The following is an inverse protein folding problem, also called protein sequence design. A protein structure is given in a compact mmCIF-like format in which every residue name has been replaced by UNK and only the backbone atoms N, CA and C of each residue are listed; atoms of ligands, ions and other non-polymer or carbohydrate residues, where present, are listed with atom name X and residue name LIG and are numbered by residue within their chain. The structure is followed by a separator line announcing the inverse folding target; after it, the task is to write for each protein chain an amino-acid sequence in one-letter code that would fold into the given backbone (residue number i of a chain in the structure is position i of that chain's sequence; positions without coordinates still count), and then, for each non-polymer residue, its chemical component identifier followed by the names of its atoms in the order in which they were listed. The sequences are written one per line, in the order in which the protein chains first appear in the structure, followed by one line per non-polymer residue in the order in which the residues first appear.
data_IF_586883477983
#
_entry.id   IF_586883477983
#
_cell.length_a   1.000
_cell.length_b   1.000
_cell.length_c   1.000
_cell.angle_alpha   90.00
_cell.angle_beta   90.00
_cell.angle_gamma   90.00
#
_symmetry.space_group_name_H-M   'P 1'
#
loop_
_entity.id
_entity.type
_entity.pdbx_description
1 polymer ?
#
# COMPACT_ATOMS: atom_id res chain seq x y z
N UNK A 1 53.15 -13.22 3.04
CA UNK A 1 51.85 -12.66 4.09
C UNK A 1 50.74 -12.63 2.93
N UNK A 2 50.00 -13.61 3.80
CA UNK A 2 48.85 -14.07 3.15
C UNK A 2 47.43 -13.56 3.71
N UNK A 3 46.77 -12.59 2.20
CA UNK A 3 45.80 -12.03 3.05
C UNK A 3 44.40 -12.43 2.70
N UNK A 4 44.32 -13.93 3.48
CA UNK A 4 43.03 -14.78 3.90
C UNK A 4 41.66 -13.58 3.32
N UNK A 5 41.21 -13.89 2.50
CA UNK A 5 39.75 -13.41 2.04
C UNK A 5 39.18 -13.95 2.75
N UNK A 6 38.64 -13.40 3.71
CA UNK A 6 37.39 -13.28 4.02
C UNK A 6 35.72 -12.77 3.66
N UNK A 7 35.61 -13.95 2.91
CA UNK A 7 34.21 -13.94 2.26
C UNK A 7 33.45 -13.33 2.73
N UNK A 8 32.40 -13.05 1.69
CA UNK A 8 30.85 -11.88 2.18
C UNK A 8 30.18 -13.02 2.81
N UNK A 9 30.19 -13.01 3.94
CA UNK A 9 28.80 -13.27 5.02
C UNK A 9 28.55 -11.98 5.90
N UNK A 10 27.76 -11.50 5.16
CA UNK A 10 26.85 -10.64 6.16
C UNK A 10 26.11 -9.61 5.04
N UNK A 11 25.36 -9.89 3.96
CA UNK A 11 24.29 -9.35 2.94
C UNK A 11 22.87 -9.70 4.27
N UNK A 12 22.86 -9.19 5.39
CA UNK A 12 21.70 -9.93 5.94
C UNK A 12 20.65 -10.61 5.13
N UNK A 13 20.34 -11.91 5.03
CA UNK A 13 19.24 -12.75 4.38
C UNK A 13 18.79 -12.68 6.10
N UNK A 14 17.46 -12.04 6.27
CA UNK A 14 16.52 -12.35 6.90
C UNK A 14 15.90 -13.49 6.98
N UNK A 15 16.32 -14.51 7.59
CA UNK A 15 15.88 -15.55 7.38
C UNK A 15 14.21 -15.18 6.79
N UNK A 16 13.26 -15.54 6.40
CA UNK A 16 12.07 -15.56 5.53
C UNK A 16 11.53 -16.93 6.47
N UNK A 17 10.54 -15.83 7.78
CA UNK A 17 10.08 -17.23 8.33
C UNK A 17 8.76 -17.74 7.22
N UNK A 18 8.89 -18.68 6.93
CA UNK A 18 8.21 -19.28 6.34
C UNK A 18 6.50 -18.98 6.25
N UNK A 19 5.98 -17.96 7.30
CA UNK A 19 4.39 -17.66 7.51
C UNK A 19 5.03 -15.90 7.13
N UNK A 20 5.70 -15.33 6.36
CA UNK A 20 6.21 -13.63 6.10
C UNK A 20 5.54 -13.36 4.90
N UNK A 21 4.32 -12.73 4.82
CA UNK A 21 3.71 -12.41 3.71
C UNK A 21 3.71 -10.94 3.18
N UNK A 22 4.46 -10.60 1.73
CA UNK A 22 4.53 -9.59 0.84
C UNK A 22 3.00 -9.06 0.54
N UNK A 23 3.15 -8.22 0.97
CA UNK A 23 1.25 -6.65 1.04
C UNK A 23 1.97 -5.81 -0.09
N UNK A 24 1.83 -5.91 -1.44
CA UNK A 24 1.99 -4.82 -2.12
C UNK A 24 0.52 -3.63 -2.13
N UNK A 25 0.88 -2.64 -1.39
CA UNK A 25 0.02 -1.72 -1.53
C UNK A 25 -0.15 -0.33 -2.58
N UNK A 26 -1.23 0.25 -2.87
CA UNK A 26 -1.63 0.82 -3.72
C UNK A 26 -2.76 2.09 -2.89
N UNK A 27 -2.89 3.41 -3.26
CA UNK A 27 -4.09 4.11 -2.88
C UNK A 27 -4.54 5.16 -3.64
N UNK A 28 -6.23 5.16 -3.87
CA UNK A 28 -6.64 5.96 -4.65
C UNK A 28 -7.40 7.15 -3.68
N UNK A 29 -6.85 8.97 -3.80
CA UNK A 29 -7.34 9.22 -2.61
C UNK A 29 -8.45 10.63 -3.73
N UNK A 30 -8.70 11.27 -3.07
CA UNK A 30 -9.62 12.93 -3.66
C UNK A 30 -9.54 13.86 -2.48
N UNK A 31 -9.69 15.44 -3.32
CA UNK A 31 -9.94 16.15 -2.67
C UNK A 31 -11.23 16.00 -2.14
N UNK A 32 -11.04 16.89 -0.66
CA UNK A 32 -12.43 16.91 0.41
C UNK A 32 -13.52 18.13 -0.71
N UNK A 33 -12.42 18.96 -0.31
CA UNK A 33 -12.51 20.20 -1.57
C UNK A 33 -12.40 19.88 -3.15
N UNK A 34 -13.29 19.69 -4.19
CA UNK A 34 -13.09 19.93 -5.78
C UNK A 34 -12.36 20.79 -6.39
N UNK A 35 -12.65 21.57 -6.06
CA UNK A 35 -11.43 22.99 -6.25
C UNK A 35 -10.03 23.19 -5.64
N UNK A 36 -9.79 22.35 -5.06
CA UNK A 36 -8.48 22.57 -4.46
C UNK A 36 -7.29 21.25 -5.15
N UNK A 37 -7.63 21.62 -6.50
CA UNK A 37 -6.61 20.21 -7.55
C UNK A 37 -5.45 19.73 -6.72
N UNK A 38 -4.78 20.15 -5.71
CA UNK A 38 -3.92 19.10 -5.03
C UNK A 38 -4.67 18.77 -3.17
N UNK A 39 -5.56 19.23 -3.39
CA UNK A 39 -5.84 18.63 -1.80
C UNK A 39 -6.06 17.20 -1.54
N UNK A 40 -5.75 16.26 -2.83
CA UNK A 40 -5.86 14.95 -2.93
C UNK A 40 -4.64 14.21 -2.11
N UNK A 41 -3.40 15.26 -2.28
CA UNK A 41 -2.11 14.58 -1.67
C UNK A 41 -1.95 14.93 -0.60
N UNK A 42 -3.21 15.50 0.15
CA UNK A 42 -2.40 15.90 1.71
C UNK A 42 -3.48 15.23 2.36
N UNK A 43 -3.23 14.78 3.70
CA UNK A 43 -4.39 14.10 3.92
C UNK A 43 -4.93 15.04 4.94
N UNK A 44 -4.77 16.43 5.37
CA UNK A 44 -5.70 17.47 5.63
C UNK A 44 -6.73 18.20 5.06
N UNK A 45 -6.62 17.72 3.72
CA UNK A 45 -7.75 18.35 2.52
C UNK A 45 -8.18 16.99 1.79
N UNK A 46 -7.52 15.90 1.95
CA UNK A 46 -8.09 14.73 0.99
C UNK A 46 -8.57 13.95 1.58
N UNK A 47 -8.67 12.91 1.00
CA UNK A 47 -9.53 11.41 1.29
C UNK A 47 -9.29 10.49 0.86
N UNK A 48 -9.03 8.82 1.41
CA UNK A 48 -8.75 8.15 0.68
C UNK A 48 -10.20 7.16 0.35
N UNK A 49 -10.47 7.14 -0.97
CA UNK A 49 -11.45 6.39 -1.48
C UNK A 49 -11.40 4.61 -1.90
N UNK A 50 -9.65 4.40 -2.47
CA UNK A 50 -9.76 3.23 -2.84
C UNK A 50 -8.56 2.81 -1.82
N UNK A 51 -8.08 1.28 -1.30
CA UNK A 51 -7.27 0.77 -0.90
C UNK A 51 -6.53 -0.74 -2.02
N UNK A 52 -6.49 -0.92 -2.51
CA UNK A 52 -5.71 -2.21 -3.16
C UNK A 52 -4.56 -2.84 -2.80
N UNK A 53 -4.81 -3.60 -2.21
CA UNK A 53 -3.54 -4.89 -2.03
C UNK A 53 -3.60 -5.85 -2.49
N UNK A 54 -2.18 -6.33 -2.77
CA UNK A 54 -1.89 -7.89 -3.49
C UNK A 54 -0.73 -8.79 -2.24
N UNK A 55 -1.45 -9.49 -1.43
CA UNK A 55 -0.80 -10.50 -0.27
C UNK A 55 -0.58 -11.92 -1.25
N UNK A 56 0.82 -11.68 -1.05
CA UNK A 56 1.67 -12.76 -1.56
C UNK A 56 2.40 -13.54 -0.56
N UNK A 57 1.96 -15.13 0.11
CA UNK A 57 2.69 -15.64 1.10
C UNK A 57 3.49 -16.47 0.72
N UNK A 58 4.11 -16.54 -0.31
CA UNK A 58 5.04 -17.55 -0.92
C UNK A 58 4.70 -18.91 -1.73
N UNK A 59 3.15 -19.07 -1.30
CA UNK A 59 2.62 -20.15 -2.17
C UNK A 59 1.34 -19.35 -3.44
N UNK A 60 1.01 -18.62 -2.41
CA UNK A 60 -0.44 -17.89 -3.82
C UNK A 60 -0.23 -16.26 -3.60
N UNK A 61 -0.89 -15.27 -4.61
CA UNK A 61 -1.29 -14.08 -4.36
C UNK A 61 -2.42 -13.89 -4.10
N UNK A 62 -3.25 -13.04 -3.04
CA UNK A 62 -4.44 -12.66 -3.35
C UNK A 62 -4.72 -11.42 -3.42
N UNK A 63 -5.82 -10.87 -4.17
CA UNK A 63 -6.01 -9.10 -4.22
C UNK A 63 -7.37 -9.07 -2.61
N UNK A 64 -7.54 -8.00 -2.43
CA UNK A 64 -7.85 -7.33 -1.44
C UNK A 64 -8.37 -5.88 -1.71
N UNK A 65 -9.31 -5.58 -1.92
CA UNK A 65 -9.50 -3.86 -2.51
C UNK A 65 -11.04 -3.62 -1.56
N UNK A 66 -10.40 -2.45 -1.10
CA UNK A 66 -11.70 -1.61 -0.28
C UNK A 66 -11.65 -0.23 -1.29
N UNK A 67 -13.25 -0.07 -1.11
CA UNK A 67 -13.48 0.64 -1.90
C UNK A 67 -15.05 2.00 -1.59
N UNK A 68 -15.35 2.91 -1.53
CA UNK A 68 -16.37 3.42 -1.32
C UNK A 68 -16.57 4.81 -0.99
N UNK A 69 -17.23 5.31 -0.44
CA UNK A 69 -17.60 6.30 0.04
C UNK A 69 -17.74 6.30 1.63
N UNK A 70 -17.27 5.19 2.75
CA UNK A 70 -16.88 4.99 3.56
C UNK A 70 -15.21 5.30 4.42
N UNK A 71 -14.79 6.31 3.93
CA UNK A 71 -13.24 6.41 4.59
C UNK A 71 -12.80 5.65 5.50
N UNK A 72 -13.09 5.93 6.82
CA UNK A 72 -13.27 4.84 8.19
C UNK A 72 -12.99 4.01 7.85
N UNK A 73 -13.71 3.22 7.28
CA UNK A 73 -14.40 1.65 6.72
C UNK A 73 -13.24 0.81 5.96
N UNK A 74 -12.53 1.94 5.09
CA UNK A 74 -11.70 1.58 4.13
C UNK A 74 -10.53 1.38 4.82
N UNK A 75 -10.12 2.61 6.19
CA UNK A 75 -8.94 2.86 6.85
C UNK A 75 -9.07 1.62 7.92
N UNK A 76 -9.72 1.46 8.53
CA UNK A 76 -9.96 0.69 9.27
C UNK A 76 -9.81 -1.19 8.67
N UNK A 77 -10.22 -1.71 7.40
CA UNK A 77 -10.31 -2.44 6.63
C UNK A 77 -8.39 -3.02 6.26
N UNK A 78 -8.09 -1.73 6.13
CA UNK A 78 -6.61 -1.78 5.27
C UNK A 78 -6.26 -2.38 6.71
N UNK A 79 -5.94 -1.61 8.04
CA UNK A 79 -5.47 -2.15 9.05
C UNK A 79 -5.93 -3.31 9.59
N UNK A 80 -7.05 -4.46 9.55
CA UNK A 80 -7.21 -5.20 9.49
C UNK A 80 -6.80 -6.27 8.75
N UNK A 81 -6.33 -6.16 7.75
CA UNK A 81 -5.95 -6.99 6.63
C UNK A 81 -4.44 -7.35 6.43
N UNK A 82 -3.67 -6.73 7.56
CA UNK A 82 -2.54 -6.91 8.02
C UNK A 82 -2.12 -7.50 8.95
N UNK A 83 -1.53 -8.75 8.87
CA UNK A 83 -1.01 -9.50 10.02
C UNK A 83 0.50 -8.96 10.17
N UNK A 84 0.58 -9.69 11.72
CA UNK A 84 1.95 -9.31 12.30
C UNK A 84 3.03 -10.16 11.61
N UNK A 85 4.30 -9.38 10.98
CA UNK A 85 4.94 -9.86 10.27
C UNK A 85 4.89 -9.48 9.04
N UNK A 86 4.06 -9.26 8.77
CA UNK A 86 3.12 -8.56 6.66
C UNK A 86 4.75 -7.41 6.31
N UNK A 87 5.38 -7.78 5.07
CA UNK A 87 5.93 -6.85 4.61
C UNK A 87 4.77 -5.51 4.01
N UNK A 88 5.12 -4.61 4.23
CA UNK A 88 4.01 -3.29 3.13
C UNK A 88 5.36 -3.12 2.29
N UNK A 89 4.40 -3.41 0.98
CA UNK A 89 5.60 -2.95 -0.63
C UNK A 89 4.74 -2.16 -1.34
N UNK A 90 5.37 -0.89 -2.08
CA UNK A 90 4.70 -0.01 -3.28
C UNK A 90 5.54 0.49 -3.79
N UNK A 91 5.10 1.52 -4.21
CA UNK A 91 6.03 2.69 -5.38
C UNK A 91 5.29 4.33 -4.64
N UNK A 92 6.56 4.55 -3.99
CA UNK A 92 6.62 5.98 -3.34
C UNK A 92 5.96 5.84 -1.96
N UNK A 93 5.66 4.40 -1.29
CA UNK A 93 4.81 4.23 -0.18
C UNK A 93 5.07 5.05 0.81
N UNK A 94 6.60 4.99 0.38
CA UNK A 94 6.94 5.53 2.21
C UNK A 94 6.68 7.54 2.12
N UNK A 95 6.93 8.13 1.18
CA UNK A 95 6.73 9.21 1.42
C UNK A 95 4.98 9.82 0.84
N UNK A 96 4.01 8.73 0.15
CA UNK A 96 2.91 9.10 -0.06
C UNK A 96 1.85 8.11 1.33
N UNK A 97 2.09 6.60 0.73
CA UNK A 97 0.77 6.03 0.92
C UNK A 97 0.26 5.72 2.06
N UNK A 98 1.54 5.17 2.94
CA UNK A 98 1.50 4.96 4.76
C UNK A 98 1.43 6.34 5.26
N UNK A 99 2.47 7.23 4.83
CA UNK A 99 1.91 8.47 5.77
C UNK A 99 0.53 8.75 5.68
N UNK A 100 -0.02 8.99 4.60
CA UNK A 100 -1.54 9.64 4.49
C UNK A 100 -2.36 8.66 4.98
N UNK A 101 -2.20 7.16 5.12
CA UNK A 101 -3.15 6.37 5.69
C UNK A 101 -2.55 6.43 7.10
N UNK A 102 -1.99 6.60 7.85
CA UNK A 102 -1.39 6.91 9.58
C UNK A 102 -1.89 8.66 9.58
N UNK A 103 -2.25 9.48 8.58
CA UNK A 103 -2.38 10.82 8.87
C UNK A 103 -3.69 10.47 8.87
N UNK A 104 -4.63 9.87 8.47
CA UNK A 104 -5.83 9.82 7.95
C UNK A 104 -6.53 8.80 9.35
N UNK A 105 -5.81 8.01 9.63
CA UNK A 105 -5.93 7.11 10.80
C UNK A 105 -6.31 7.89 12.38
N UNK A 106 -5.36 9.11 12.26
CA UNK A 106 -5.25 10.08 13.34
C UNK A 106 -6.48 11.11 13.49
N UNK A 107 -6.67 11.56 12.13
CA UNK A 107 -7.53 12.62 12.05
C UNK A 107 -9.50 11.65 12.25
N UNK A 108 -9.40 10.66 12.01
CA UNK A 108 -10.76 9.85 12.34
C UNK A 108 -11.02 8.94 13.60
N UNK A 109 -9.87 9.04 14.37
CA UNK A 109 -10.11 8.43 15.44
C UNK A 109 -9.80 6.67 15.02
N UNK A 110 -8.97 6.37 14.02
CA UNK A 110 -9.08 4.78 14.22
C UNK A 110 -7.18 4.86 14.65
N UNK A 111 -7.66 3.43 14.96
CA UNK A 111 -6.23 3.06 16.13
C UNK A 111 -5.37 1.81 15.20
N UNK A 112 -4.72 1.89 14.78
CA UNK A 112 -3.86 0.52 13.88
C UNK A 112 -3.78 -0.42 14.89
N UNK A 113 -3.99 -1.80 14.04
CA UNK A 113 -3.21 -2.91 14.50
C UNK A 113 -1.86 -3.24 14.73
N UNK A 114 -1.29 -2.20 14.14
CA UNK A 114 0.09 -2.41 13.86
C UNK A 114 0.84 -0.86 13.87
N UNK A 115 2.31 -0.81 14.54
CA UNK A 115 3.39 0.67 13.83
C UNK A 115 4.06 -0.08 12.75
N UNK A 116 4.35 0.53 11.55
CA UNK A 116 5.08 0.15 10.38
C UNK A 116 6.37 1.01 11.08
N UNK A 117 7.18 0.73 10.76
CA UNK A 117 8.82 1.13 10.49
C UNK A 117 8.98 1.97 9.60
N UNK A 118 8.95 3.13 8.93
CA UNK A 118 9.26 4.02 8.35
C UNK A 118 10.57 4.91 8.08
N UNK A 119 11.27 4.42 8.92
CA UNK A 119 12.47 5.01 9.20
C UNK A 119 13.64 4.55 8.00
N UNK A 120 14.03 5.61 7.55
CA UNK A 120 15.08 5.71 6.54
C UNK A 120 16.15 4.50 6.64
N UNK A 121 16.06 3.63 5.43
CA UNK A 121 17.31 2.42 5.38
C UNK A 121 16.44 0.99 6.10
N UNK A 122 15.43 0.96 6.71
CA UNK A 122 14.40 0.12 7.15
C UNK A 122 13.30 -0.47 6.17
N UNK A 123 14.26 -1.99 6.24
CA UNK A 123 13.24 -2.58 4.93
C UNK A 123 12.23 -3.56 5.63
N UNK A 124 12.60 -3.97 7.07
CA UNK A 124 11.69 -5.15 7.57
C UNK A 124 10.08 -4.98 7.39
N UNK A 125 9.52 -4.05 7.96
CA UNK A 125 7.91 -3.20 7.57
C UNK A 125 7.94 -2.79 6.46
N UNK A 126 8.50 -1.99 6.13
CA UNK A 126 8.39 -1.69 4.58
C UNK A 126 8.92 -1.48 3.34
N UNK A 127 9.03 -1.46 2.08
CA UNK A 127 10.11 -1.72 1.33
C UNK A 127 9.46 -0.94 -0.30
N UNK A 128 9.89 0.12 -0.46
CA UNK A 128 9.55 1.06 -1.59
C UNK A 128 10.33 1.04 -2.67
N UNK A 129 9.81 0.63 -4.00
CA UNK A 129 10.39 0.10 -4.57
C UNK A 129 11.09 1.07 -5.55
N UNK A 130 10.91 2.73 -5.50
CA UNK A 130 11.43 3.99 -6.04
C UNK A 130 12.69 4.12 -4.74
N UNK A 131 12.75 3.68 -3.58
CA UNK A 131 14.06 3.53 -3.14
C UNK A 131 15.02 2.61 -3.18
N UNK A 132 14.23 1.73 -3.39
CA UNK A 132 15.13 0.61 -4.00
C UNK A 132 15.89 0.74 -5.52
N UNK A 133 15.44 1.43 -6.67
CA UNK A 133 15.66 1.39 -7.67
C UNK A 133 17.07 2.77 -7.60
N UNK A 134 16.00 4.21 -6.73
CA UNK A 134 17.26 5.29 -6.70
C UNK A 134 18.66 4.61 -5.68
N UNK A 135 18.35 3.67 -4.99
CA UNK A 135 19.45 3.40 -3.86
C UNK A 135 19.41 4.22 -2.68
N UNK A 136 17.94 5.20 -1.98
CA UNK A 136 17.53 6.11 -1.24
C UNK A 136 18.71 7.42 -1.42
N UNK A 137 19.01 7.37 -3.18
CA UNK A 137 19.23 8.59 -3.84
C UNK A 137 18.08 9.86 -3.71
N UNK A 138 18.47 11.01 -3.28
CA UNK A 138 17.48 12.53 -3.53
C UNK A 138 17.04 12.82 -4.60
N UNK A 139 17.78 11.90 -5.53
CA UNK A 139 17.38 12.04 -7.25
C UNK A 139 16.32 11.38 -7.63
N UNK A 140 14.97 11.55 -7.49
CA UNK A 140 13.97 10.88 -7.80
C UNK A 140 12.92 11.23 -9.19
N UNK A 141 13.41 12.30 -9.52
CA UNK A 141 13.13 13.00 -10.94
C UNK A 141 12.62 12.33 -11.96
N UNK A 142 11.37 11.93 -12.35
CA UNK A 142 10.79 10.69 -13.87
C UNK A 142 10.96 9.10 -13.09
N UNK A 143 11.07 9.01 -11.77
CA UNK A 143 10.93 7.28 -11.49
C UNK A 143 9.65 7.71 -11.03
N UNK A 144 8.82 7.39 -12.24
CA UNK A 144 7.04 7.10 -11.80
C UNK A 144 6.81 5.30 -12.18
N UNK A 145 6.44 4.81 -11.42
CA UNK A 145 5.47 3.35 -11.52
C UNK A 145 5.56 2.85 -13.02
N UNK A 146 5.13 3.57 -13.87
CA UNK A 146 5.21 3.55 -15.28
C UNK A 146 6.06 3.65 -15.95
N UNK A 147 7.30 4.40 -15.46
CA UNK A 147 8.26 4.67 -16.04
C UNK A 147 9.24 3.61 -15.58
N UNK A 148 9.39 3.48 -14.73
CA UNK A 148 10.13 2.29 -13.95
C UNK A 148 9.76 0.77 -14.79
N UNK A 149 8.48 0.39 -14.52
CA UNK A 149 7.67 -0.71 -15.13
C UNK A 149 7.71 -0.74 -16.70
N UNK A 150 7.48 0.30 -17.60
CA UNK A 150 8.27 0.13 -19.14
C UNK A 150 9.72 -0.32 -18.71
N UNK A 151 10.66 0.56 -18.13
CA UNK A 151 11.88 0.17 -18.45
C UNK A 151 12.78 -1.45 -17.95
N UNK A 152 11.86 -1.70 -16.61
CA UNK A 152 11.87 -3.28 -16.34
C UNK A 152 11.23 -4.35 -17.17
N UNK A 153 10.54 -4.21 -18.23
CA UNK A 153 9.79 -4.89 -18.86
C UNK A 153 8.63 -5.53 -18.18
N UNK A 154 7.99 -4.68 -17.08
CA UNK A 154 7.43 -5.32 -16.46
C UNK A 154 5.36 -4.96 -16.93
N UNK A 155 5.53 -4.35 -17.74
CA UNK A 155 4.41 -3.58 -18.05
C UNK A 155 4.44 -2.05 -17.86
N UNK A 156 3.06 -1.45 -18.25
CA UNK A 156 2.67 -0.02 -17.62
C UNK A 156 1.48 0.19 -17.24
N UNK A 157 1.26 1.41 -16.76
CA UNK A 157 -0.43 1.73 -15.90
C UNK A 157 -1.38 1.69 -17.02
N UNK A 158 -2.65 1.78 -16.73
CA UNK A 158 -3.49 1.08 -17.80
C UNK A 158 -4.82 2.77 -17.66
N UNK A 159 -4.32 3.55 -17.03
CA UNK A 159 -4.55 5.23 -16.53
C UNK A 159 -3.75 6.12 -16.35
N UNK A 160 -4.57 7.51 -15.90
CA UNK A 160 -3.88 8.32 -14.90
C UNK A 160 -4.54 8.69 -13.56
N UNK A 161 -3.98 8.73 -12.54
CA UNK A 161 -3.91 9.25 -11.91
C UNK A 161 -5.36 10.51 -11.62
N UNK A 162 -5.37 11.28 -12.24
CA UNK A 162 -6.32 12.38 -12.68
C UNK A 162 -7.62 12.15 -13.12
N UNK A 163 -7.31 10.75 -13.86
CA UNK A 163 -8.77 10.06 -13.92
C UNK A 163 -9.51 9.91 -12.93
N UNK A 164 -8.95 9.55 -11.14
CA UNK A 164 -10.12 9.86 -9.94
C UNK A 164 -11.10 10.46 -9.79
N UNK A 165 -10.63 11.20 -9.70
CA UNK A 165 -11.27 12.70 -9.19
C UNK A 165 -12.71 12.50 -9.90
N UNK A 166 -12.39 12.32 -11.45
CA UNK A 166 -13.62 12.73 -12.32
C UNK A 166 -14.37 11.15 -12.20
N UNK A 167 -13.65 9.92 -12.05
CA UNK A 167 -14.59 8.80 -11.33
C UNK A 167 -15.60 8.66 -10.31
N UNK A 168 -14.72 9.60 -9.27
CA UNK A 168 -15.32 9.66 -8.07
C UNK A 168 -16.60 10.86 -7.88
N UNK A 169 -16.54 11.66 -8.66
CA UNK A 169 -17.52 12.99 -9.42
C UNK A 169 -18.81 12.10 -10.42
N UNK A 170 -18.55 11.17 -10.45
CA UNK A 170 -19.27 10.05 -11.53
C UNK A 170 -20.13 9.39 -10.98
N UNK A 171 -19.45 8.62 -9.52
CA UNK A 171 -19.74 7.87 -8.49
C UNK A 171 -19.62 6.53 -9.27
N UNK A 172 -18.15 6.37 -9.88
CA UNK A 172 -17.82 5.27 -10.95
C UNK A 172 -16.35 4.78 -10.02
N UNK A 173 -17.13 4.24 -9.34
CA UNK A 173 -16.34 3.41 -7.61
C UNK A 173 -15.37 1.90 -8.58
N UNK A 174 -16.02 0.94 -9.74
CA UNK A 174 -16.12 0.32 -10.36
C UNK A 174 -13.98 0.69 -11.19
N UNK A 175 -14.08 1.73 -11.71
CA UNK A 175 -13.20 2.30 -12.79
C UNK A 175 -12.35 2.22 -11.24
N UNK A 176 -12.53 3.02 -10.77
CA UNK A 176 -11.08 3.58 -9.40
C UNK A 176 -10.78 2.17 -8.62
N UNK A 177 -11.70 1.14 -8.39
CA UNK A 177 -11.06 -0.28 -8.29
C UNK A 177 -10.25 -0.69 -9.40
N UNK A 178 -10.70 -0.46 -10.58
CA UNK A 178 -9.62 -1.05 -11.54
C UNK A 178 -8.51 -0.87 -11.37
N UNK A 179 -8.92 0.68 -11.57
CA UNK A 179 -7.16 1.44 -11.84
C UNK A 179 -6.17 1.19 -10.76
N UNK A 180 -7.16 1.54 -9.43
CA UNK A 180 -5.98 1.00 -8.27
C UNK A 180 -5.49 -0.22 -8.05
N UNK A 181 -6.29 -1.29 -8.17
CA UNK A 181 -5.25 -3.07 -8.35
C UNK A 181 -4.96 -3.00 -9.73
N UNK A 182 -4.68 -2.63 -10.98
CA UNK A 182 -3.33 -2.34 -12.12
C UNK A 182 -2.22 -2.05 -11.85
N UNK A 183 -2.63 -1.08 -11.16
CA UNK A 183 -1.09 0.01 -10.12
C UNK A 183 -0.67 -1.30 -9.07
N UNK A 184 -1.30 -1.87 -8.16
CA UNK A 184 -0.92 -2.76 -7.28
C UNK A 184 -0.18 -3.66 -7.97
N UNK A 185 -0.98 -4.72 -9.24
CA UNK A 185 -0.13 -5.74 -10.26
C UNK A 185 0.96 -5.44 -10.70
N UNK A 186 0.87 -3.99 -10.87
CA UNK A 186 2.24 -3.29 -11.86
C UNK A 186 3.24 -3.16 -10.63
N UNK A 187 2.80 -2.64 -9.50
CA UNK A 187 4.47 -2.59 -8.45
C UNK A 187 4.10 -3.77 -7.88
N UNK A 188 3.27 -4.39 -8.13
CA UNK A 188 3.91 -6.24 -7.66
C UNK A 188 4.96 -7.16 -8.21
N UNK A 189 5.11 -6.49 -9.74
CA UNK A 189 5.83 -7.24 -11.13
C UNK A 189 6.96 -6.58 -11.15
N UNK A 190 7.02 -4.99 -10.80
CA UNK A 190 8.35 -4.40 -10.24
C UNK A 190 8.81 -4.58 -9.06
N UNK A 191 8.16 -5.01 -7.83
CA UNK A 191 9.25 -5.55 -7.05
C UNK A 191 9.42 -6.99 -7.13
N UNK A 192 9.39 -7.67 -7.58
CA UNK A 192 9.76 -9.34 -8.05
C UNK A 192 10.98 -9.21 -9.00
N UNK A 193 10.88 -7.98 -9.90
CA UNK A 193 11.95 -7.80 -10.69
C UNK A 193 13.41 -7.08 -10.06
N UNK A 194 12.80 -6.34 -9.21
CA UNK A 194 14.26 -5.37 -8.53
C UNK A 194 14.46 -6.83 -7.30
N UNK A 195 14.12 -7.79 -6.64
CA UNK A 195 14.27 -8.43 -5.87
C UNK A 195 14.61 -10.41 -6.77
N UNK A 196 14.37 -9.76 -8.21
CA UNK A 196 15.02 -11.02 -8.60
C UNK A 196 14.41 -12.48 -8.00
N UNK A 197 12.65 -11.85 -8.09
CA UNK A 197 11.71 -13.08 -7.44
C UNK A 197 11.13 -13.33 -9.09
N UNK A 198 9.90 -14.59 -9.03
CA UNK A 198 9.05 -14.91 -9.84
C UNK A 198 7.92 -14.48 -9.39
N UNK A 199 6.99 -13.60 -10.27
CA UNK A 199 5.81 -13.15 -9.69
C UNK A 199 4.67 -14.37 -9.60
N UNK A 200 4.06 -14.54 -8.58
CA UNK A 200 3.29 -15.67 -8.12
C UNK A 200 2.05 -15.07 -9.44
N UNK A 201 1.28 -16.51 -9.57
CA UNK A 201 0.11 -16.30 -10.11
C UNK A 201 -0.72 -15.42 -9.01
N UNK A 202 -2.55 -15.13 -9.45
CA UNK A 202 -3.23 -14.51 -8.81
C UNK A 202 -3.89 -15.78 -8.33
N UNK A 203 -4.27 -16.13 -7.28
CA UNK A 203 -5.34 -16.99 -6.95
C UNK A 203 -6.70 -16.44 -7.57
N UNK A 204 -7.10 -17.58 -8.67
CA UNK A 204 -8.67 -16.85 -8.91
C UNK A 204 -9.97 -16.86 -7.72
N UNK A 205 -10.12 -15.63 -7.30
CA UNK A 205 -11.31 -15.22 -6.34
C UNK A 205 -12.26 -16.43 -7.11
N UNK A 206 -12.54 -17.50 -6.71
CA UNK A 206 -14.24 -18.49 -6.70
C UNK A 206 -14.80 -17.64 -5.73
N UNK A 207 -15.91 -16.78 -6.63
CA UNK A 207 -17.12 -15.86 -5.79
C UNK A 207 -17.29 -15.33 -4.32
N UNK A 208 -15.88 -14.71 -4.00
CA UNK A 208 -16.46 -13.85 -2.42
C UNK A 208 -17.07 -12.64 -3.17
N UNK A 209 -18.32 -12.49 -3.14
CA UNK A 209 -19.44 -11.49 -3.08
C UNK A 209 -19.00 -11.04 -1.81
N UNK A 210 -18.35 -10.39 -0.90
CA UNK A 210 -18.34 -9.99 0.59
C UNK A 210 -20.12 -9.44 0.53
N UNK A 211 -20.93 -10.33 1.02
CA UNK A 211 -22.14 -9.97 1.13
C UNK A 211 -22.22 -9.28 2.74
N UNK A 212 -22.43 -8.36 2.90
CA UNK A 212 -22.37 -7.39 4.00
C UNK A 212 -23.05 -8.24 5.46
N UNK A 213 -21.93 -9.21 6.23
CA UNK A 213 -22.29 -9.92 7.21
C UNK A 213 -21.89 -8.16 8.33
N UNK A 214 -22.94 -8.03 8.65
CA UNK A 214 -22.23 -6.44 9.71
C UNK A 214 -21.73 -7.32 10.82
N UNK A 215 -21.04 -7.30 10.73
CA UNK A 215 -20.40 -7.02 12.12
C UNK A 215 -20.12 -5.63 12.73
N UNK A 216 -20.87 -5.80 14.14
CA UNK A 216 -21.11 -4.47 14.53
C UNK A 216 -19.92 -4.05 15.98
N UNK A 217 -19.33 -2.93 15.33
CA UNK A 217 -17.91 -2.05 15.97
C UNK A 217 -18.64 -2.23 17.48
N UNK A 218 -17.56 -2.55 17.93
CA UNK A 218 -17.54 -2.94 19.75
C UNK A 218 -16.74 -1.68 19.92
N UNK A 219 -18.01 -0.79 20.02
CA UNK A 219 -17.77 0.80 20.32
C UNK A 219 -17.32 0.77 21.95
N UNK A 220 -15.78 0.72 22.36
CA UNK A 220 -15.13 1.06 23.67
C UNK A 220 -15.81 2.38 24.07
N UNK A 221 -17.06 2.99 24.75
CA UNK A 221 -17.21 3.79 25.70
C UNK A 221 -15.87 4.63 26.17
N UNK A 222 -15.98 5.20 25.58
CA UNK A 222 -15.03 6.59 26.36
C UNK A 222 -15.87 6.57 27.78
N UNK A 223 -14.88 6.51 29.44
CA UNK A 223 -15.40 7.21 30.25
C UNK A 223 -15.21 8.23 30.08
N UNK A 224 -16.78 9.29 30.84
CA UNK A 224 -17.00 10.23 31.28
C UNK A 224 -16.61 10.89 32.53
N UNK A 225 -15.02 11.03 32.33
CA UNK A 225 -15.01 12.17 33.34
C UNK A 225 -15.49 12.99 34.12
N UNK A 226 -16.03 13.06 35.05
CA UNK A 226 -17.00 13.81 35.81
C UNK A 226 -16.31 14.79 36.33
N UNK A 227 -15.65 15.78 35.91
CA UNK A 227 -15.27 17.29 36.70
C UNK A 227 -16.50 17.69 37.80
N UNK A 228 -15.77 16.93 39.13
CA UNK A 228 -16.54 18.27 40.26
C UNK A 228 -15.18 19.35 40.70
#
# INVERSE_FOLDING_TARGET
MDYKRKSNEQIGGAQASEDRRTVVLDIETVALDPSNEKGALDAMTGRAVCISMLADDGKAAKEITLAGEDEARIIAGFWDALRPGDVVVGHNVLDFDIRFLQQRSWILGIQPNRTLDTRKYYTADVIDTLQLWTNWSGNKKGVTLDALGSALGCGRKTGEGANVAQWWAEHDIDSIKRYCQDDVRLAYRVFCRLTYQEPRQLALNEGQLFTTSVMEPTVNRVAEVRLT
#
